data_IF_872830737922
#
_entry.id   IF_872830737922
#
_cell.length_a   1.000
_cell.length_b   1.000
_cell.length_c   1.000
_cell.angle_alpha   90.00
_cell.angle_beta   90.00
_cell.angle_gamma   90.00
#
_symmetry.space_group_name_H-M   'P 1'
#
loop_
_entity.id
_entity.type
_entity.pdbx_description
1 polymer ?
2 non-polymer ?
3 non-polymer ?
4 water ?
#
# COMPACT_ATOMS: atom_id res chain seq x y z
N UNK A 2 -4.16 -12.40 -5.50
CA UNK A 2 -4.45 -11.39 -6.50
C UNK A 2 -4.94 -10.09 -5.89
N UNK A 3 -4.46 -8.97 -6.41
CA UNK A 3 -4.86 -7.66 -5.92
C UNK A 3 -5.58 -6.85 -6.99
N UNK A 6 -7.96 0.49 -7.98
CA UNK A 6 -9.08 1.24 -8.53
C UNK A 6 -8.92 2.74 -8.27
N UNK A 7 -9.20 3.55 -9.28
CA UNK A 7 -9.11 5.00 -9.14
C UNK A 7 -10.45 5.67 -9.44
N UNK A 8 -10.87 6.55 -8.52
CA UNK A 8 -12.09 7.34 -8.71
C UNK A 8 -11.71 8.80 -8.89
N UNK A 9 -12.35 9.46 -9.85
CA UNK A 9 -12.14 10.89 -10.06
C UNK A 9 -13.46 11.65 -10.26
N UNK A 10 -13.61 12.75 -9.53
CA UNK A 10 -14.80 13.57 -9.63
C UNK A 10 -14.64 14.87 -8.88
N UNK A 11 -15.35 15.90 -9.31
CA UNK A 11 -15.25 17.22 -8.68
C UNK A 11 -16.13 17.31 -7.44
N UNK A 12 -17.02 16.35 -7.26
CA UNK A 12 -17.89 16.32 -6.09
C UNK A 12 -17.32 15.37 -5.04
N UNK A 13 -16.77 15.94 -3.98
CA UNK A 13 -16.14 15.15 -2.92
C UNK A 13 -17.16 14.26 -2.20
N UNK A 14 -18.39 14.74 -2.09
CA UNK A 14 -19.45 13.97 -1.45
C UNK A 14 -19.79 12.73 -2.27
N UNK A 15 -19.65 12.84 -3.59
CA UNK A 15 -19.93 11.72 -4.48
C UNK A 15 -18.81 10.68 -4.44
N UNK A 16 -17.57 11.15 -4.39
CA UNK A 16 -16.41 10.27 -4.30
C UNK A 16 -16.43 9.43 -3.03
N UNK A 17 -16.68 10.08 -1.90
CA UNK A 17 -16.67 9.41 -0.61
C UNK A 17 -17.87 8.48 -0.45
N UNK A 18 -18.96 8.80 -1.14
CA UNK A 18 -20.14 7.96 -1.13
C UNK A 18 -19.81 6.67 -1.87
N UNK A 19 -19.13 6.81 -3.00
CA UNK A 19 -18.69 5.66 -3.78
C UNK A 19 -17.64 4.86 -3.03
N UNK A 20 -16.80 5.58 -2.28
CA UNK A 20 -15.76 4.95 -1.48
C UNK A 20 -16.35 4.01 -0.44
N UNK A 21 -17.37 4.49 0.27
CA UNK A 21 -18.04 3.71 1.31
C UNK A 21 -18.62 2.42 0.76
N UNK A 22 -19.22 2.48 -0.42
CA UNK A 22 -19.85 1.32 -1.02
C UNK A 22 -18.83 0.32 -1.57
N UNK A 24 -15.63 -0.19 -0.69
CA UNK A 24 -14.86 -0.87 0.36
C UNK A 24 -15.72 -1.85 1.15
N UNK A 25 -17.03 -1.61 1.17
CA UNK A 25 -17.94 -2.52 1.85
C UNK A 25 -18.05 -3.82 1.06
N UNK A 26 -18.21 -3.70 -0.24
CA UNK A 26 -18.30 -4.87 -1.12
C UNK A 26 -17.01 -5.69 -1.08
N UNK A 27 -15.88 -5.00 -1.06
CA UNK A 27 -14.58 -5.66 -1.01
C UNK A 27 -14.39 -6.41 0.32
N UNK A 28 -14.78 -5.77 1.42
CA UNK A 28 -14.70 -6.39 2.74
C UNK A 28 -15.76 -7.47 2.89
N UNK A 29 -16.85 -7.34 2.15
CA UNK A 29 -17.92 -8.34 2.15
C UNK A 29 -17.41 -9.64 1.55
N UNK A 30 -16.42 -9.53 0.67
CA UNK A 30 -15.85 -10.70 0.01
C UNK A 30 -14.48 -11.04 0.61
N UNK A 31 -14.32 -10.75 1.89
CA UNK A 31 -13.09 -11.04 2.64
C UNK A 31 -11.83 -10.44 2.00
N UNK A 32 -11.92 -9.18 1.62
CA UNK A 32 -10.79 -8.49 1.01
C UNK A 32 -10.29 -7.33 1.86
N UNK A 33 -8.98 -7.20 1.98
CA UNK A 33 -8.38 -6.12 2.75
C UNK A 33 -8.18 -4.90 1.85
N UNK A 34 -8.71 -3.75 2.28
CA UNK A 34 -8.65 -2.55 1.45
C UNK A 34 -7.69 -1.50 1.97
N UNK A 35 -7.27 -0.63 1.06
CA UNK A 35 -6.43 0.52 1.37
C UNK A 35 -6.83 1.65 0.46
N UNK A 36 -7.07 2.83 1.02
CA UNK A 36 -7.48 3.97 0.19
C UNK A 36 -6.73 5.25 0.49
N UNK A 37 -6.75 6.16 -0.49
CA UNK A 37 -6.03 7.42 -0.40
C UNK A 37 -6.73 8.48 -1.23
N UNK A 38 -7.24 9.52 -0.56
CA UNK A 38 -7.88 10.63 -1.26
C UNK A 38 -6.96 11.83 -1.35
N UNK A 39 -6.69 12.28 -2.57
CA UNK A 39 -5.87 13.47 -2.79
C UNK A 39 -6.47 14.33 -3.89
N UNK A 40 -6.93 15.52 -3.53
CA UNK A 40 -7.56 16.41 -4.47
C UNK A 40 -8.88 15.86 -4.94
N UNK A 41 -9.01 15.64 -6.24
CA UNK A 41 -10.22 15.06 -6.82
C UNK A 41 -9.98 13.65 -7.29
N UNK A 42 -8.90 13.04 -6.80
CA UNK A 42 -8.53 11.68 -7.17
C UNK A 42 -8.52 10.77 -5.95
N UNK A 43 -9.22 9.64 -6.07
CA UNK A 43 -9.33 8.68 -4.97
C UNK A 43 -8.83 7.31 -5.40
N UNK A 45 -8.18 3.34 -4.59
CA UNK A 45 -8.61 2.23 -3.76
C UNK A 45 -7.83 0.96 -4.11
N UNK A 46 -6.99 0.51 -3.18
CA UNK A 46 -6.18 -0.68 -3.41
C UNK A 46 -6.73 -1.87 -2.63
N UNK A 47 -7.22 -2.87 -3.36
CA UNK A 47 -7.79 -4.06 -2.75
C UNK A 47 -6.90 -5.27 -2.96
N UNK A 48 -6.57 -5.97 -1.88
CA UNK A 48 -5.72 -7.15 -1.95
C UNK A 48 -6.43 -8.39 -1.41
N UNK A 49 -5.92 -9.57 -1.78
CA UNK A 49 -6.49 -10.82 -1.33
C UNK A 49 -7.82 -11.12 -1.98
N UNK A 50 -7.88 -10.97 -3.31
CA UNK A 50 -9.11 -11.23 -4.06
C UNK A 50 -8.83 -12.01 -5.34
N UNK A 51 -9.55 -13.12 -5.55
CA UNK A 51 -9.39 -13.95 -6.74
C UNK A 51 -10.26 -13.48 -7.91
N UNK A 52 -10.22 -14.21 -9.02
CA UNK A 52 -10.89 -13.81 -10.26
C UNK A 52 -12.41 -13.68 -10.11
N UNK A 53 -12.99 -14.48 -9.21
CA UNK A 53 -14.43 -14.48 -9.02
C UNK A 53 -14.98 -13.13 -8.57
N UNK A 54 -14.42 -12.58 -7.49
CA UNK A 54 -14.91 -11.32 -6.95
C UNK A 54 -14.34 -10.10 -7.67
N UNK A 55 -13.18 -10.28 -8.31
CA UNK A 55 -12.59 -9.19 -9.09
C UNK A 55 -13.47 -8.85 -10.29
N UNK A 56 -14.28 -9.82 -10.72
CA UNK A 56 -15.25 -9.60 -11.76
C UNK A 56 -16.45 -8.82 -11.20
N UNK A 57 -16.79 -9.09 -9.94
CA UNK A 57 -17.89 -8.43 -9.26
C UNK A 57 -17.52 -7.01 -8.84
N UNK A 58 -16.32 -6.86 -8.27
CA UNK A 58 -15.85 -5.55 -7.83
C UNK A 58 -15.71 -4.59 -9.00
N UNK A 59 -15.34 -5.12 -10.16
CA UNK A 59 -15.23 -4.32 -11.37
C UNK A 59 -16.62 -3.89 -11.83
N UNK A 60 -17.59 -4.79 -11.70
CA UNK A 60 -18.97 -4.48 -12.07
C UNK A 60 -19.55 -3.45 -11.12
N UNK A 61 -19.12 -3.49 -9.86
CA UNK A 61 -19.53 -2.52 -8.87
C UNK A 61 -18.92 -1.15 -9.18
N UNK A 62 -17.72 -1.15 -9.75
CA UNK A 62 -17.05 0.07 -10.14
C UNK A 62 -17.79 0.75 -11.29
N UNK A 63 -18.27 -0.06 -12.24
CA UNK A 63 -19.03 0.47 -13.37
C UNK A 63 -20.39 0.98 -12.91
N UNK A 64 -20.94 0.34 -11.89
CA UNK A 64 -22.25 0.71 -11.36
C UNK A 64 -22.19 2.04 -10.62
N UNK A 65 -21.15 2.24 -9.83
CA UNK A 65 -20.97 3.49 -9.09
C UNK A 65 -20.59 4.62 -10.04
N UNK A 66 -20.03 4.25 -11.19
CA UNK A 66 -19.68 5.23 -12.22
C UNK A 66 -20.93 5.94 -12.72
N UNK A 67 -21.94 5.18 -13.08
CA UNK A 67 -23.18 5.72 -13.62
C UNK A 67 -24.07 6.31 -12.52
N UNK A 68 -23.93 5.79 -11.31
CA UNK A 68 -24.75 6.24 -10.19
C UNK A 68 -24.39 7.63 -9.69
N UNK A 69 -23.09 7.89 -9.52
CA UNK A 69 -22.64 9.16 -8.97
C UNK A 69 -22.02 10.08 -10.02
N UNK A 70 -22.06 9.66 -11.28
CA UNK A 70 -21.52 10.43 -12.40
C UNK A 70 -20.05 10.80 -12.18
N UNK A 71 -19.21 9.79 -12.01
CA UNK A 71 -17.79 10.01 -11.80
C UNK A 71 -16.96 9.11 -12.74
N UNK A 72 -15.70 9.45 -12.91
CA UNK A 72 -14.80 8.66 -13.74
C UNK A 72 -14.24 7.50 -12.93
N UNK A 73 -13.99 6.38 -13.61
CA UNK A 73 -13.45 5.20 -12.94
C UNK A 73 -12.49 4.42 -13.85
N UNK A 74 -11.38 3.99 -13.28
CA UNK A 74 -10.45 3.11 -13.97
C UNK A 74 -9.86 2.11 -12.99
N UNK A 75 -9.46 0.93 -13.48
CA UNK A 75 -8.90 -0.08 -12.60
C UNK A 75 -7.92 -1.00 -13.32
N UNK A 76 -7.06 -1.65 -12.54
CA UNK A 76 -6.10 -2.62 -13.06
C UNK A 76 -6.12 -3.91 -12.23
N UNK A 77 -5.87 -5.03 -12.89
CA UNK A 77 -5.95 -6.32 -12.22
C UNK A 77 -4.65 -7.10 -12.36
N UNK A 78 -4.18 -7.66 -11.24
CA UNK A 78 -2.99 -8.49 -11.22
C UNK A 78 -3.33 -9.85 -10.63
N UNK A 79 -3.31 -10.89 -11.47
CA UNK A 79 -3.80 -12.19 -11.08
C UNK A 79 -2.74 -13.27 -10.88
N UNK A 80 -1.72 -13.27 -11.74
CA UNK A 80 -0.69 -14.32 -11.70
C UNK A 80 0.13 -14.30 -10.42
N UNK A 81 0.93 -15.34 -10.22
CA UNK A 81 1.76 -15.46 -9.04
C UNK A 81 3.05 -16.23 -9.31
N UNK A 82 3.54 -16.96 -8.32
CA UNK A 82 2.88 -17.04 -7.01
C UNK A 82 3.52 -16.09 -6.02
N UNK A 83 2.71 -15.14 -5.51
CA UNK A 83 3.19 -14.18 -4.53
C UNK A 83 2.62 -12.79 -4.75
N UNK A 84 3.12 -11.83 -3.99
CA UNK A 84 4.16 -12.09 -3.00
C UNK A 84 3.73 -11.65 -1.61
N UNK A 85 4.38 -10.62 -1.10
CA UNK A 85 4.08 -10.10 0.22
C UNK A 85 4.30 -8.60 0.34
N UNK A 86 3.96 -8.03 1.50
CA UNK A 86 4.08 -6.60 1.73
C UNK A 86 4.66 -6.33 3.11
N UNK A 89 7.81 -0.40 6.96
CA UNK A 89 8.75 -0.02 8.01
C UNK A 89 8.70 1.48 8.25
N UNK A 90 8.77 1.88 9.53
CA UNK A 90 8.70 3.29 9.90
C UNK A 90 9.92 3.73 10.69
N UNK A 91 10.59 4.78 10.22
CA UNK A 91 11.73 5.37 10.91
C UNK A 91 11.36 6.75 11.44
N UNK A 92 11.72 7.02 12.70
CA UNK A 92 11.50 8.32 13.29
C UNK A 92 12.71 8.79 14.09
N UNK A 93 12.98 10.09 14.01
CA UNK A 93 14.11 10.68 14.70
C UNK A 93 14.21 12.18 14.45
N UNK A 94 14.94 12.88 15.30
CA UNK A 94 15.07 14.32 15.19
C UNK A 94 16.29 14.70 14.35
N UNK A 95 17.05 13.70 13.90
CA UNK A 95 18.20 13.93 13.06
C UNK A 95 17.93 13.45 11.64
N UNK A 96 17.85 14.39 10.70
CA UNK A 96 17.52 14.07 9.31
C UNK A 96 18.62 13.26 8.63
N UNK A 97 19.86 13.56 8.97
CA UNK A 97 21.00 12.87 8.36
C UNK A 97 21.01 11.40 8.74
N UNK A 98 20.67 11.10 9.98
CA UNK A 98 20.65 9.73 10.47
C UNK A 98 19.53 8.93 9.82
N UNK A 99 18.38 9.58 9.62
CA UNK A 99 17.24 8.94 8.97
C UNK A 99 17.56 8.56 7.53
N UNK A 100 18.07 9.52 6.78
CA UNK A 100 18.38 9.32 5.36
C UNK A 100 19.54 8.34 5.17
N UNK A 101 20.44 8.31 6.15
CA UNK A 101 21.56 7.37 6.10
C UNK A 101 21.07 5.96 6.42
N UNK A 102 20.11 5.87 7.33
CA UNK A 102 19.47 4.59 7.63
C UNK A 102 18.62 4.15 6.45
N UNK A 103 18.03 5.13 5.75
CA UNK A 103 17.23 4.86 4.57
C UNK A 103 18.05 4.20 3.48
N UNK A 104 19.26 4.72 3.26
CA UNK A 104 20.15 4.22 2.23
C UNK A 104 20.53 2.76 2.48
N UNK A 105 20.69 2.39 3.75
CA UNK A 105 21.06 1.03 4.11
C UNK A 105 19.88 0.08 3.99
N UNK A 107 17.37 0.45 2.11
CA UNK A 107 17.11 0.33 0.67
C UNK A 107 18.03 -0.71 0.04
N UNK A 108 19.32 -0.61 0.36
CA UNK A 108 20.33 -1.52 -0.18
C UNK A 108 20.00 -2.98 0.14
N UNK A 109 19.55 -3.23 1.37
CA UNK A 109 19.22 -4.58 1.82
C UNK A 109 18.06 -5.17 1.04
N UNK A 110 16.97 -4.41 0.96
CA UNK A 110 15.76 -4.87 0.30
C UNK A 110 15.96 -5.07 -1.20
N UNK A 111 16.78 -4.22 -1.81
CA UNK A 111 17.03 -4.32 -3.24
C UNK A 111 18.05 -5.40 -3.58
N UNK A 112 18.87 -5.77 -2.59
CA UNK A 112 19.79 -6.88 -2.74
C UNK A 112 19.01 -8.19 -2.75
N UNK A 113 17.90 -8.21 -2.01
CA UNK A 113 17.06 -9.39 -1.93
C UNK A 113 15.93 -9.35 -2.96
N UNK A 114 16.17 -8.62 -4.06
CA UNK A 114 15.22 -8.51 -5.17
C UNK A 114 13.84 -8.04 -4.76
N UNK A 115 13.79 -6.97 -3.97
CA UNK A 115 12.53 -6.41 -3.53
C UNK A 115 12.36 -4.96 -3.97
N UNK A 116 11.12 -4.58 -4.28
CA UNK A 116 10.83 -3.20 -4.67
C UNK A 116 10.44 -2.37 -3.45
N UNK A 117 10.98 -1.15 -3.38
CA UNK A 117 10.72 -0.29 -2.23
C UNK A 117 10.01 1.02 -2.61
N UNK A 118 9.22 1.52 -1.68
CA UNK A 118 8.53 2.81 -1.83
C UNK A 118 8.66 3.56 -0.52
N UNK A 119 9.31 4.73 -0.55
CA UNK A 119 9.52 5.50 0.67
C UNK A 119 8.98 6.92 0.61
N UNK A 120 8.71 7.47 1.78
CA UNK A 120 8.11 8.80 1.90
C UNK A 120 8.65 9.50 3.15
N UNK A 121 9.29 10.64 2.94
CA UNK A 121 9.86 11.41 4.04
C UNK A 121 9.03 12.67 4.28
N UNK A 122 8.46 12.77 5.47
CA UNK A 122 7.69 13.95 5.85
C UNK A 122 7.99 14.33 7.29
N UNK A 123 8.61 15.51 7.46
CA UNK A 123 8.99 15.97 8.78
C UNK A 123 10.08 15.10 9.38
N UNK A 124 9.76 14.44 10.49
CA UNK A 124 10.71 13.58 11.18
C UNK A 124 10.39 12.09 11.01
N UNK A 125 9.42 11.80 10.15
CA UNK A 125 8.96 10.44 9.95
C UNK A 125 9.29 9.93 8.54
N UNK A 126 9.85 8.73 8.47
CA UNK A 126 10.19 8.12 7.20
C UNK A 126 9.57 6.74 7.08
N UNK A 128 8.58 3.27 4.87
CA UNK A 128 9.06 2.43 3.77
C UNK A 128 8.15 1.24 3.50
N UNK A 129 7.64 1.15 2.27
CA UNK A 129 6.83 0.03 1.87
C UNK A 129 7.62 -0.91 0.98
N UNK A 130 7.76 -2.17 1.41
CA UNK A 130 8.53 -3.15 0.65
C UNK A 130 7.61 -4.26 0.14
N UNK A 131 7.46 -4.34 -1.17
CA UNK A 131 6.60 -5.35 -1.79
C UNK A 131 7.41 -6.29 -2.67
N UNK A 132 6.83 -7.44 -2.99
CA UNK A 132 7.48 -8.41 -3.85
C UNK A 132 8.50 -9.26 -3.12
N UNK A 133 8.22 -9.58 -1.86
CA UNK A 133 9.12 -10.38 -1.05
C UNK A 133 8.37 -11.46 -0.27
N UNK A 134 8.93 -12.67 -0.22
CA UNK A 134 8.35 -13.80 0.52
C UNK A 134 8.67 -13.76 2.00
N UNK A 135 8.08 -14.66 2.77
CA UNK A 135 8.29 -14.73 4.22
C UNK A 135 9.75 -14.95 4.59
N UNK A 136 10.48 -15.64 3.71
CA UNK A 136 11.89 -15.93 3.94
C UNK A 136 12.72 -14.66 3.96
N UNK A 137 12.27 -13.66 3.21
CA UNK A 137 12.98 -12.39 3.11
C UNK A 137 12.48 -11.37 4.14
N UNK A 138 11.18 -11.36 4.38
CA UNK A 138 10.57 -10.39 5.28
C UNK A 138 11.05 -10.53 6.72
N UNK A 139 11.59 -11.69 7.06
CA UNK A 139 12.15 -11.92 8.38
C UNK A 139 13.58 -11.38 8.45
N UNK A 140 14.27 -11.43 7.33
CA UNK A 140 15.65 -10.95 7.25
C UNK A 140 15.71 -9.42 7.29
N UNK A 141 14.78 -8.77 6.59
CA UNK A 141 14.73 -7.32 6.56
C UNK A 141 14.34 -6.74 7.92
N UNK A 142 13.52 -7.49 8.66
CA UNK A 142 13.10 -7.08 9.99
C UNK A 142 14.27 -7.10 10.95
N UNK A 143 15.19 -8.03 10.73
CA UNK A 143 16.42 -8.11 11.53
C UNK A 143 17.33 -6.92 11.20
N UNK A 144 17.45 -6.61 9.92
CA UNK A 144 18.27 -5.50 9.48
C UNK A 144 17.68 -4.17 9.92
N UNK A 145 16.36 -4.11 10.02
CA UNK A 145 15.68 -2.92 10.51
C UNK A 145 15.99 -2.69 11.99
N UNK A 146 16.18 -3.78 12.72
CA UNK A 146 16.49 -3.68 14.15
C UNK A 146 17.97 -3.33 14.34
N UNK A 147 18.80 -3.72 13.37
CA UNK A 147 20.21 -3.36 13.39
C UNK A 147 20.37 -1.85 13.20
N UNK A 148 19.60 -1.29 12.27
CA UNK A 148 19.62 0.14 12.00
C UNK A 148 19.04 0.91 13.19
N UNK A 149 18.14 0.27 13.92
CA UNK A 149 17.52 0.87 15.09
C UNK A 149 18.55 1.21 16.16
N UNK A 150 19.45 0.28 16.43
CA UNK A 150 20.46 0.46 17.46
C UNK A 150 21.66 1.26 16.96
N UNK A 151 21.93 1.14 15.66
CA UNK A 151 23.08 1.82 15.06
C UNK A 151 22.90 3.32 14.97
N UNK A 152 21.74 3.75 14.47
CA UNK A 152 21.47 5.18 14.28
C UNK A 152 20.54 5.74 15.34
N UNK A 153 20.32 4.96 16.41
CA UNK A 153 19.42 5.32 17.52
C UNK A 153 18.11 5.98 17.09
N UNK A 154 17.38 5.30 16.20
CA UNK A 154 16.11 5.81 15.71
C UNK A 154 14.96 4.90 16.13
N UNK A 155 13.77 5.48 16.27
CA UNK A 155 12.58 4.71 16.59
C UNK A 155 12.12 3.94 15.35
N UNK A 156 11.98 2.62 15.50
CA UNK A 156 11.67 1.76 14.37
C UNK A 156 10.48 0.85 14.63
N UNK A 157 9.52 0.85 13.70
CA UNK A 157 8.38 -0.04 13.76
C UNK A 157 8.16 -0.70 12.40
N UNK A 158 7.84 -1.99 12.42
CA UNK A 158 7.57 -2.71 11.19
C UNK A 158 6.34 -3.60 11.34
N UNK A 159 5.55 -3.70 10.28
CA UNK A 159 4.35 -4.55 10.28
C UNK A 159 4.28 -5.39 9.02
N UNK A 160 3.94 -6.67 9.20
CA UNK A 160 3.88 -7.62 8.10
C UNK A 160 2.42 -7.97 7.79
N UNK A 161 2.13 -8.23 6.53
CA UNK A 161 0.77 -8.62 6.13
C UNK A 161 0.82 -9.67 5.02
#
# INVERSE_FOLDING_TARGET
XGEXXIIFEGDDLEALEKALKEXIRQARKFAGTVEYWLSGNRLXIRITGVPEQVRKELAKEAERLKAEFNIQVEYQIRGSGSGSGEXXIIFEGDDLEALEKALKEXIRQARKFAGTVEYWLSGNRLXIRITGVPEQVRKELAKEAERLKAEFNIQVEYQIRTGSLEHHHHHH
#
